data_IF_926554818823
#
_entry.id   IF_926554818823
#
_cell.length_a   1.000
_cell.length_b   1.000
_cell.length_c   1.000
_cell.angle_alpha   90.00
_cell.angle_beta   90.00
_cell.angle_gamma   90.00
#
_symmetry.space_group_name_H-M   'P 1'
#
loop_
_entity.id
_entity.type
_entity.pdbx_description
1 polymer ?
#
# COMPACT_ATOMS: atom_id res chain seq x y z
N UNK A 1 1.94 -1.77 -28.93
CA UNK A 1 2.63 -0.21 -28.66
C UNK A 1 3.25 -0.35 -27.40
N UNK A 2 4.28 -0.03 -27.09
CA UNK A 2 4.90 -0.44 -25.32
C UNK A 2 4.37 1.21 -25.01
N UNK A 3 3.93 1.01 -23.60
CA UNK A 3 3.48 2.02 -22.38
C UNK A 3 5.18 2.93 -22.71
N UNK A 4 4.70 4.56 -23.19
CA UNK A 4 5.58 5.14 -22.54
C UNK A 4 4.67 5.94 -21.40
N UNK A 5 5.57 5.82 -20.77
CA UNK A 5 5.61 6.16 -18.92
C UNK A 5 5.79 7.74 -18.79
N UNK A 6 5.19 8.71 -18.44
CA UNK A 6 5.53 10.12 -18.95
C UNK A 6 6.10 10.76 -18.06
N UNK A 7 6.64 9.65 -17.03
CA UNK A 7 7.43 10.08 -15.63
C UNK A 7 8.79 9.50 -16.30
N UNK A 8 9.17 8.50 -17.22
CA UNK A 8 10.67 8.12 -17.48
C UNK A 8 10.96 8.99 -18.97
N UNK A 9 11.88 9.73 -18.87
CA UNK A 9 12.65 10.44 -20.71
C UNK A 9 14.22 10.11 -20.44
N UNK A 10 14.74 9.63 -21.39
CA UNK A 10 16.17 9.00 -21.81
C UNK A 10 16.25 7.64 -20.70
N UNK A 11 15.73 7.23 -20.06
CA UNK A 11 15.52 6.05 -18.58
C UNK A 11 15.90 6.71 -17.47
N UNK A 12 15.95 8.06 -17.68
CA UNK A 12 15.66 8.75 -15.83
C UNK A 12 14.19 8.95 -15.47
N UNK A 13 13.94 9.06 -14.75
CA UNK A 13 12.34 9.52 -13.46
C UNK A 13 12.67 10.99 -13.55
N UNK A 14 11.79 11.39 -14.10
CA UNK A 14 11.61 13.01 -14.03
C UNK A 14 10.05 13.24 -13.89
N UNK A 15 10.21 13.97 -12.58
CA UNK A 15 9.33 14.21 -12.34
C UNK A 15 8.83 15.90 -12.49
N UNK A 16 7.21 16.03 -13.26
CA UNK A 16 6.80 17.88 -13.12
C UNK A 16 7.02 18.48 -12.28
N UNK A 17 6.93 19.77 -11.95
CA UNK A 17 7.74 20.65 -10.89
C UNK A 17 7.11 20.63 -9.45
N UNK A 18 5.81 20.00 -9.47
CA UNK A 18 5.06 19.55 -8.51
C UNK A 18 4.82 17.82 -8.46
N UNK A 19 6.15 17.07 -8.47
CA UNK A 19 5.71 15.79 -8.52
C UNK A 19 5.65 15.28 -6.84
N UNK A 20 5.23 15.59 -6.28
CA UNK A 20 4.55 14.68 -4.74
C UNK A 20 3.22 14.25 -4.87
N UNK A 21 3.63 13.21 -4.47
CA UNK A 21 1.77 12.38 -4.31
C UNK A 21 0.78 13.33 -4.20
N UNK A 22 1.09 14.03 -3.12
CA UNK A 22 0.07 14.89 -3.21
C UNK A 22 -0.42 16.00 -4.47
N UNK A 23 0.58 16.71 -5.16
CA UNK A 23 -0.08 17.10 -6.54
C UNK A 23 -0.54 16.12 -7.31
N UNK A 24 -0.30 14.85 -7.30
CA UNK A 24 -0.52 14.02 -8.07
C UNK A 24 -2.41 13.38 -7.88
N UNK A 25 -2.53 13.44 -6.00
CA UNK A 25 -4.56 13.45 -6.05
C UNK A 25 -4.67 14.64 -5.96
N UNK A 26 -4.60 15.96 -5.81
CA UNK A 26 -4.81 17.15 -6.06
C UNK A 26 -5.65 16.89 -7.96
N UNK A 27 -4.44 16.74 -8.72
CA UNK A 27 -5.04 16.34 -10.17
C UNK A 27 -6.02 15.75 -10.31
N UNK A 28 -5.83 14.20 -9.64
CA UNK A 28 -7.68 13.36 -10.24
C UNK A 28 -8.46 13.73 -9.51
N UNK A 29 -8.67 14.83 -7.87
CA UNK A 29 -9.65 15.03 -7.67
C UNK A 29 -10.46 16.22 -8.60
N UNK A 30 -9.63 16.73 -9.66
CA UNK A 30 -10.00 18.06 -10.76
C UNK A 30 -10.33 17.30 -12.03
N UNK A 31 -9.57 16.07 -12.94
CA UNK A 31 -9.63 15.19 -13.66
C UNK A 31 -11.07 13.79 -13.60
N UNK A 32 -10.86 13.51 -12.72
CA UNK A 32 -11.93 12.08 -12.51
C UNK A 32 -11.92 12.47 -11.05
N UNK A 33 -12.49 13.14 -10.59
CA UNK A 33 -13.05 13.92 -9.18
C UNK A 33 -14.50 12.49 -8.81
N UNK A 34 -15.45 12.04 -9.58
CA UNK A 34 -16.31 11.07 -9.75
C UNK A 34 -15.95 9.44 -9.85
N UNK A 35 -14.60 9.49 -10.22
CA UNK A 35 -14.13 8.13 -10.27
C UNK A 35 -13.01 7.55 -8.85
N UNK A 36 -13.86 6.35 -8.82
CA UNK A 36 -12.88 5.91 -7.84
C UNK A 36 -11.39 5.74 -7.26
N UNK A 37 -11.27 5.74 -6.90
CA UNK A 37 -9.66 5.77 -6.15
C UNK A 37 -9.35 4.71 -5.91
N UNK A 38 -10.33 4.45 -4.00
CA UNK A 38 -10.21 3.06 -3.50
C UNK A 38 -11.22 2.42 -3.24
N UNK A 39 -11.33 1.32 -2.96
CA UNK A 39 -12.52 0.39 -2.82
C UNK A 39 -11.72 -0.73 -1.23
N UNK A 40 -12.68 -0.38 -0.12
CA UNK A 40 -12.43 -1.69 0.80
C UNK A 40 -13.24 -2.52 1.20
N UNK A 41 -12.81 -3.79 0.58
CA UNK A 41 -13.71 -4.50 0.99
C UNK A 41 -13.68 -5.44 2.39
N UNK A 42 -14.85 -5.29 2.99
CA UNK A 42 -14.87 -5.41 4.43
C UNK A 42 -15.72 -6.78 4.64
N UNK A 43 -14.75 -7.34 5.41
CA UNK A 43 -15.43 -9.15 5.67
C UNK A 43 -16.04 -9.55 6.97
N UNK A 44 -16.03 -7.98 7.83
CA UNK A 44 -16.21 -8.33 9.25
C UNK A 44 -17.23 -8.61 9.71
N UNK A 45 -18.57 -8.40 9.20
CA UNK A 45 -19.92 -8.51 9.36
C UNK A 45 -20.95 -9.66 8.73
N UNK A 46 -20.18 -9.40 6.73
CA UNK A 46 -20.73 -10.05 6.09
C UNK A 46 -19.69 -11.18 5.06
N UNK A 47 -20.13 -12.22 4.95
CA UNK A 47 -19.34 -13.76 4.46
C UNK A 47 -18.68 -12.85 2.74
N UNK A 48 -19.72 -12.44 2.19
CA UNK A 48 -19.34 -11.97 0.51
C UNK A 48 -18.71 -10.20 0.91
N UNK A 49 -18.80 -10.13 2.30
CA UNK A 49 -18.08 -8.69 2.19
C UNK A 49 -18.89 -7.72 1.68
N UNK A 50 -18.96 -6.55 2.22
CA UNK A 50 -19.08 -5.12 1.92
C UNK A 50 -18.55 -3.92 1.54
N UNK A 51 -18.13 -3.61 0.09
CA UNK A 51 -17.45 -2.82 -0.43
C UNK A 51 -17.84 -1.30 -0.01
N UNK A 52 -16.85 -0.60 0.39
CA UNK A 52 -16.66 0.96 0.65
C UNK A 52 -15.57 1.54 -0.33
N UNK A 53 -16.65 2.32 -1.02
CA UNK A 53 -16.23 2.83 -2.26
C UNK A 53 -15.36 4.52 -1.62
N UNK A 54 -14.38 4.69 -2.26
CA UNK A 54 -13.74 6.01 -2.07
C UNK A 54 -13.49 7.09 -3.34
N UNK A 55 -14.41 8.14 -3.45
CA UNK A 55 -13.90 8.80 -5.20
C UNK A 55 -12.94 9.17 -4.98
N UNK A 56 -12.14 9.55 -5.82
CA UNK A 56 -11.32 11.26 -6.09
C UNK A 56 -11.68 11.81 -5.51
N UNK A 57 -12.28 12.27 -5.88
CA UNK A 57 -13.29 14.04 -5.11
C UNK A 57 -13.18 13.90 -3.04
N UNK A 58 -14.06 12.96 -2.75
CA UNK A 58 -14.35 12.22 -1.68
C UNK A 58 -12.66 12.03 -0.75
N UNK A 59 -11.75 11.81 -1.77
CA UNK A 59 -10.01 11.21 -1.04
C UNK A 59 -9.94 13.15 -0.97
N UNK A 60 -9.69 13.23 -2.04
CA UNK A 60 -9.19 14.53 -2.31
C UNK A 60 -9.59 15.64 -0.99
N UNK A 61 -11.09 15.65 -0.43
CA UNK A 61 -11.90 16.26 0.42
C UNK A 61 -11.70 16.02 1.80
N UNK A 62 -11.26 15.14 1.86
CA UNK A 62 -11.15 14.21 2.99
C UNK A 62 -9.42 14.71 3.70
N UNK A 63 -8.34 14.40 2.66
CA UNK A 63 -6.79 14.67 2.78
C UNK A 63 -6.83 15.81 3.13
N UNK A 64 -7.51 16.71 2.59
CA UNK A 64 -7.56 18.39 2.78
C UNK A 64 -7.81 18.32 4.26
N UNK A 65 -9.15 18.34 5.01
CA UNK A 65 -9.67 18.35 6.02
C UNK A 65 -8.89 17.59 7.08
N UNK A 66 -7.94 16.53 6.62
CA UNK A 66 -7.13 16.19 7.77
C UNK A 66 -6.03 17.12 7.92
N UNK A 67 -5.41 17.32 6.51
CA UNK A 67 -4.39 17.71 6.71
C UNK A 67 -4.55 19.81 7.11
N UNK A 68 -5.24 19.99 6.97
CA UNK A 68 -5.72 21.35 7.86
C UNK A 68 -6.12 21.28 9.46
N UNK A 69 -6.50 20.07 9.82
CA UNK A 69 -6.80 19.74 11.18
C UNK A 69 -5.14 19.30 11.90
N UNK A 70 -4.15 18.71 10.66
CA UNK A 70 -2.80 18.88 10.70
C UNK A 70 -2.03 19.98 11.39
N UNK A 71 -2.34 20.68 10.57
CA UNK A 71 -1.61 22.36 10.13
C UNK A 71 -1.88 22.89 11.56
N UNK A 72 -3.25 22.86 11.80
CA UNK A 72 -3.64 23.67 13.50
C UNK A 72 -3.16 23.44 14.62
N UNK A 73 -2.46 22.29 14.32
CA UNK A 73 -2.00 21.75 16.00
C UNK A 73 -0.33 20.93 15.64
N UNK A 74 0.71 21.00 15.00
CA UNK A 74 1.59 20.25 14.62
C UNK A 74 1.78 21.26 14.36
N UNK A 75 3.40 21.27 14.04
CA UNK A 75 4.31 22.08 13.03
C UNK A 75 4.98 21.52 11.90
N UNK A 76 5.44 22.02 11.07
CA UNK A 76 6.16 21.52 10.13
C UNK A 76 7.39 20.53 10.01
N UNK A 77 7.84 19.18 9.59
CA UNK A 77 8.30 18.49 9.51
C UNK A 77 8.06 17.12 11.58
N UNK A 78 7.14 17.82 12.11
CA UNK A 78 6.79 16.72 12.91
C UNK A 78 6.45 15.62 12.53
N UNK A 79 6.41 14.56 13.14
CA UNK A 79 6.51 13.09 13.19
C UNK A 79 4.53 13.29 13.55
N UNK A 80 3.81 12.28 12.69
CA UNK A 80 2.56 12.06 12.85
C UNK A 80 2.16 10.63 12.69
N UNK A 81 1.87 9.78 13.91
CA UNK A 81 2.11 8.43 13.79
C UNK A 81 0.42 8.07 13.42
N UNK A 82 0.33 6.86 12.50
CA UNK A 82 -0.54 6.27 12.02
C UNK A 82 -1.26 4.95 12.40
N UNK A 83 -2.31 4.94 13.74
CA UNK A 83 -2.43 4.03 14.52
C UNK A 83 -4.30 3.45 14.16
N UNK A 84 -4.73 3.45 12.98
CA UNK A 84 -5.22 3.30 12.33
C UNK A 84 -5.33 1.75 11.96
N UNK A 85 -6.79 1.04 12.10
CA UNK A 85 -7.12 0.17 11.24
C UNK A 85 -6.99 -0.31 9.93
N UNK A 86 -6.66 -1.41 9.20
CA UNK A 86 -6.44 -1.36 7.63
C UNK A 86 -8.05 -1.00 7.42
N UNK A 87 -8.39 0.34 6.92
CA UNK A 87 -9.62 0.66 6.37
C UNK A 87 -9.20 1.95 5.19
N UNK A 88 -10.39 2.60 4.91
CA UNK A 88 -9.87 3.79 4.27
C UNK A 88 -9.17 5.01 5.23
N UNK A 89 -9.74 4.92 6.30
CA UNK A 89 -9.62 5.53 7.18
C UNK A 89 -7.80 5.99 7.44
N UNK A 90 -7.74 4.51 7.18
CA UNK A 90 -5.63 4.51 6.74
C UNK A 90 -5.32 5.41 6.33
N UNK A 91 -6.11 5.35 5.02
CA UNK A 91 -5.40 6.09 3.61
C UNK A 91 -5.37 7.56 3.80
N UNK A 92 -6.68 8.36 4.23
CA UNK A 92 -6.71 9.71 4.46
C UNK A 92 -5.59 9.66 6.17
N UNK A 93 -5.91 8.75 7.13
CA UNK A 93 -4.76 9.24 8.00
C UNK A 93 -2.93 9.62 7.18
N UNK A 94 -2.84 8.31 6.25
CA UNK A 94 -1.33 8.71 5.70
C UNK A 94 -1.50 10.11 4.36
N UNK A 95 -2.43 10.04 3.62
CA UNK A 95 -2.12 10.77 2.95
C UNK A 95 -2.24 12.93 3.35
N UNK A 96 -3.49 12.56 4.14
CA UNK A 96 -4.06 13.82 5.38
C UNK A 96 -2.55 14.27 5.87
N UNK A 97 -1.87 13.23 6.40
CA UNK A 97 -0.50 13.83 6.77
C UNK A 97 0.23 14.17 5.90
N UNK A 98 1.03 13.82 4.51
CA UNK A 98 1.69 14.35 3.47
C UNK A 98 1.29 15.58 2.98
N UNK A 99 -0.10 16.52 2.96
CA UNK A 99 -0.37 16.90 2.71
C UNK A 99 -0.53 18.22 3.82
N UNK A 100 -0.46 17.89 4.85
CA UNK A 100 0.01 18.74 6.17
C UNK A 100 1.52 19.05 6.39
N UNK A 101 1.80 18.29 5.29
CA UNK A 101 3.43 18.54 4.52
C UNK A 101 4.81 18.07 6.11
N UNK A 102 3.74 16.81 6.53
CA UNK A 102 4.53 16.55 8.01
C UNK A 102 5.13 15.11 7.92
N UNK A 103 5.69 14.58 8.92
CA UNK A 103 6.70 13.21 8.11
C UNK A 103 5.61 11.91 9.02
N UNK A 104 4.80 11.02 7.91
CA UNK A 104 4.42 10.18 8.26
C UNK A 104 4.80 8.79 9.03
N UNK A 105 4.28 8.29 10.33
CA UNK A 105 4.40 7.02 10.82
C UNK A 105 3.61 5.87 10.89
N UNK A 106 3.81 5.22 9.09
CA UNK A 106 2.64 4.57 9.02
C UNK A 106 3.11 3.08 10.67
N UNK A 107 2.29 2.93 11.26
CA UNK A 107 1.70 1.80 12.17
C UNK A 107 0.62 1.22 12.17
N UNK A 108 -0.06 0.12 13.09
CA UNK A 108 -0.92 -0.29 12.92
C UNK A 108 -1.97 -0.14 14.49
N UNK A 109 -2.72 -0.57 14.50
CA UNK A 109 -3.52 -0.08 15.92
C UNK A 109 -2.65 -1.36 17.04
N UNK A 110 -3.29 -0.53 18.26
CA UNK A 110 -2.50 -1.50 19.32
C UNK A 110 -3.61 -2.78 19.59
N UNK A 111 -4.48 -2.52 19.28
CA UNK A 111 -5.28 -3.85 19.65
C UNK A 111 -4.79 -5.20 18.78
N UNK A 112 -4.05 -4.99 17.54
CA UNK A 112 -3.39 -5.76 16.90
C UNK A 112 -2.54 -7.19 17.62
N UNK A 113 -2.64 -8.27 17.84
CA UNK A 113 -1.97 -9.24 19.20
C UNK A 113 -0.68 -9.15 18.56
N UNK A 114 -0.04 -9.21 19.42
CA UNK A 114 1.51 -9.53 19.12
C UNK A 114 2.72 -8.52 19.18
N UNK A 115 2.03 -7.19 19.06
CA UNK A 115 3.12 -6.55 18.32
C UNK A 115 2.94 -5.38 19.37
N UNK A 116 2.37 -5.13 20.54
CA UNK A 116 2.59 -4.32 21.24
C UNK A 116 3.62 -3.29 22.23
N UNK A 117 4.78 -4.54 22.19
CA UNK A 117 6.19 -4.70 22.48
C UNK A 117 7.16 -3.66 21.34
N UNK A 118 6.79 -3.82 20.15
CA UNK A 118 7.78 -3.31 19.33
C UNK A 118 6.76 -1.51 18.94
N UNK A 119 5.50 -1.63 18.90
CA UNK A 119 5.11 -0.19 18.75
C UNK A 119 5.40 0.88 20.05
N UNK A 120 5.40 0.41 21.48
CA UNK A 120 6.36 1.25 22.50
C UNK A 120 7.38 1.22 21.92
N UNK A 121 8.50 0.50 21.41
CA UNK A 121 9.79 1.46 21.03
C UNK A 121 9.71 1.86 19.96
N UNK A 122 9.10 1.78 18.62
CA UNK A 122 8.57 2.89 17.85
C UNK A 122 8.47 4.28 18.42
N UNK A 123 7.21 3.77 18.99
CA UNK A 123 6.82 5.39 19.41
C UNK A 123 7.74 6.13 20.68
N UNK A 124 8.82 5.69 21.49
CA UNK A 124 9.80 6.16 22.28
C UNK A 124 10.70 6.66 21.07
N UNK A 125 11.10 6.01 19.85
CA UNK A 125 12.32 6.86 19.36
C UNK A 125 11.91 7.90 18.04
N UNK A 126 10.46 7.59 17.60
CA UNK A 126 9.68 8.48 16.50
C UNK A 126 9.61 9.81 17.67
N UNK A 127 9.20 10.10 18.67
CA UNK A 127 8.38 10.76 19.03
C UNK A 127 7.58 11.81 18.60
N UNK A 128 6.24 10.71 18.02
CA UNK A 128 5.51 11.60 17.30
C UNK A 128 4.23 12.83 18.12
N UNK A 129 4.44 14.44 17.29
CA UNK A 129 3.61 14.83 17.87
C UNK A 129 2.28 14.95 18.46
N UNK A 130 1.36 13.80 16.78
CA UNK A 130 0.26 13.68 16.87
C UNK A 130 -0.21 12.16 16.81
N UNK A 131 -1.03 11.61 17.09
CA UNK A 131 -1.55 9.76 16.67
C UNK A 131 -2.94 10.16 15.62
N UNK A 132 -2.79 9.65 14.48
CA UNK A 132 -4.16 9.42 13.60
C UNK A 132 -4.75 8.39 14.15
N UNK A 133 -5.68 8.22 13.98
CA UNK A 133 -6.76 6.99 14.15
C UNK A 133 -8.57 6.86 14.02
N UNK A 134 -9.11 6.51 13.95
CA UNK A 134 -10.72 6.33 13.84
C UNK A 134 -11.36 6.46 15.15
N UNK A 135 -12.58 7.06 14.94
CA UNK A 135 -13.35 7.14 16.33
C UNK A 135 -13.47 5.82 17.13
N UNK A 136 -13.68 4.74 16.18
CA UNK A 136 -14.24 3.31 17.23
C UNK A 136 -12.43 2.88 17.95
N UNK A 137 -11.81 2.78 17.18
CA UNK A 137 -10.06 2.82 18.25
C UNK A 137 -9.98 3.92 18.48
N UNK A 138 -10.27 4.76 18.52
CA UNK A 138 -9.58 6.15 19.74
C UNK A 138 -9.86 5.82 21.07
N UNK A 139 -10.15 5.21 22.00
CA UNK A 139 -10.31 4.91 23.29
C UNK A 139 -9.45 3.50 23.51
N UNK A 140 -9.34 2.99 22.71
CA UNK A 140 -8.10 1.87 22.81
C UNK A 140 -6.46 2.52 22.43
N UNK A 141 -6.39 3.46 22.06
CA UNK A 141 -5.38 4.24 21.49
C UNK A 141 -4.93 5.12 22.51
N UNK A 142 -6.00 5.73 22.79
CA UNK A 142 -6.13 6.89 24.41
C UNK A 142 -5.37 5.97 25.41
N UNK A 143 -5.72 4.77 25.89
CA UNK A 143 -5.58 3.54 27.21
C UNK A 143 -4.48 3.26 26.71
N UNK A 144 -3.61 3.14 25.34
CA UNK A 144 -2.40 2.60 25.62
C UNK A 144 -1.52 3.63 25.79
N UNK A 145 -1.56 4.79 25.56
CA UNK A 145 -0.95 6.49 26.37
C UNK A 145 -1.23 6.60 27.64
N UNK A 146 -1.89 5.96 28.34
CA UNK A 146 -2.21 6.44 30.05
C UNK A 146 -1.13 6.27 30.49
N UNK A 147 -0.26 5.10 30.34
CA UNK A 147 0.87 4.68 31.71
C UNK A 147 2.03 5.78 31.15
N UNK A 148 2.33 6.42 30.14
CA UNK A 148 2.96 7.97 29.78
C UNK A 148 2.22 9.30 31.02
N UNK A 149 2.79 10.14 31.64
CA UNK A 149 2.58 11.33 31.96
C UNK A 149 2.12 12.46 30.96
N UNK A 150 1.05 12.94 31.08
CA UNK A 150 0.42 13.85 31.06
C UNK A 150 0.74 14.83 29.61
N UNK A 151 1.80 15.00 29.97
CA UNK A 151 2.39 16.30 29.32
C UNK A 151 3.14 15.60 28.04
N UNK A 152 3.36 14.38 28.12
CA UNK A 152 4.45 13.43 26.87
C UNK A 152 3.39 12.77 26.20
N UNK A 153 1.74 12.72 26.26
CA UNK A 153 0.78 11.96 25.69
C UNK A 153 0.80 12.84 24.49
N UNK A 154 0.69 12.18 23.12
CA UNK A 154 0.61 12.77 22.14
C UNK A 154 -0.74 13.24 21.78
N UNK A 155 -1.29 13.72 20.84
CA UNK A 155 -2.60 14.26 20.38
C UNK A 155 -3.05 13.30 19.71
N UNK A 156 -4.15 12.93 20.32
CA UNK A 156 -5.19 11.70 19.22
C UNK A 156 -6.31 12.37 18.42
N UNK A 157 -5.97 12.20 17.10
CA UNK A 157 -7.31 12.62 16.37
C UNK A 157 -7.84 11.68 15.70
N UNK A 158 -9.17 11.48 15.89
CA UNK A 158 -10.06 10.35 15.12
C UNK A 158 -10.56 10.87 13.75
N UNK A 159 -9.55 10.41 12.15
CA UNK A 159 -9.59 11.01 11.16
C UNK A 159 -11.16 11.04 10.73
N UNK A 160 -11.79 9.99 11.02
CA UNK A 160 -13.30 10.29 10.36
C UNK A 160 -14.51 11.17 11.55
N UNK A 161 -14.21 11.43 12.21
CA UNK A 161 -14.42 12.89 12.76
C UNK A 161 -14.14 13.88 12.79
N UNK A 162 -13.09 14.43 11.65
CA UNK A 162 -12.53 15.52 11.30
C UNK A 162 -13.82 15.86 10.09
N UNK A 163 -14.48 17.33 10.14
CA UNK A 163 -15.44 17.84 9.74
C UNK A 163 -14.89 18.09 8.49
N UNK A 164 -15.93 17.84 6.84
CA UNK A 164 -15.01 18.02 5.97
C UNK A 164 -14.81 19.50 5.30
N UNK A 165 -15.45 20.52 6.26
CA UNK A 165 -15.48 22.24 6.02
C UNK A 165 -14.12 22.63 6.54
N UNK A 166 -13.52 21.90 7.64
CA UNK A 166 -12.08 22.08 7.75
C UNK A 166 -11.06 22.14 6.99
N UNK A 167 -11.63 21.38 5.70
CA UNK A 167 -10.62 21.48 4.24
C UNK A 167 -10.99 22.87 3.70
N UNK A 168 -11.69 23.39 4.01
CA UNK A 168 -11.35 25.21 3.54
C UNK A 168 -10.07 25.96 4.12
N UNK A 169 -9.38 25.74 5.32
CA UNK A 169 -8.39 26.42 5.50
C UNK A 169 -7.12 25.66 5.52
N UNK A 170 -7.52 24.79 4.40
CA UNK A 170 -5.96 23.97 4.47
C UNK A 170 -5.40 24.97 3.45
N UNK A 171 -3.71 25.03 3.83
CA UNK A 171 -2.78 25.63 2.50
C UNK A 171 -1.91 24.63 2.23
N UNK A 172 -1.40 24.51 1.02
CA UNK A 172 -0.80 23.38 -0.28
C UNK A 172 0.69 24.24 0.87
N UNK A 173 1.52 22.64 1.30
CA UNK A 173 2.56 23.13 1.55
C UNK A 173 3.88 22.91 -0.09
N UNK A 174 4.55 23.89 0.27
CA UNK A 174 5.51 23.80 -0.64
C UNK A 174 6.72 22.90 0.14
N UNK A 175 6.60 21.23 -0.13
CA UNK A 175 7.08 20.00 0.02
C UNK A 175 8.52 20.09 -1.13
N UNK A 176 9.64 20.29 -0.87
CA UNK A 176 11.08 19.64 -0.91
C UNK A 176 11.15 18.43 -1.32
N UNK A 177 11.87 18.53 -2.46
CA UNK A 177 12.43 16.75 -2.97
C UNK A 177 13.19 16.02 -1.65
N UNK A 178 13.81 16.82 -0.63
CA UNK A 178 14.43 16.00 0.50
C UNK A 178 13.79 16.08 1.61
N UNK A 179 12.35 16.55 1.67
CA UNK A 179 11.76 16.55 2.37
C UNK A 179 11.19 15.61 3.12
N UNK A 180 11.64 14.70 4.05
CA UNK A 180 11.29 13.44 4.41
C UNK A 180 9.36 13.37 4.39
N UNK A 181 8.97 12.42 3.78
CA UNK A 181 7.75 12.59 3.70
C UNK A 181 7.00 11.07 5.00
N UNK A 182 7.72 9.90 4.72
CA UNK A 182 7.52 8.78 6.09
C UNK A 182 8.51 8.17 6.69
N UNK A 183 8.47 7.91 7.53
CA UNK A 183 9.52 6.80 8.35
C UNK A 183 9.00 5.33 7.97
N UNK A 184 10.02 4.36 7.35
CA UNK A 184 9.01 2.99 7.32
C UNK A 184 10.26 2.38 8.63
N UNK A 185 9.54 1.81 9.66
CA UNK A 185 9.71 0.91 10.66
C UNK A 185 10.04 -0.37 10.44
N UNK A 186 11.34 -1.25 9.95
CA UNK A 186 11.75 -2.78 9.27
C UNK A 186 11.53 -3.10 10.87
N UNK A 187 11.52 -4.86 10.94
CA UNK A 187 11.49 -5.50 11.64
C UNK A 187 13.15 -5.69 11.94
N UNK A 188 14.09 -5.04 11.47
CA UNK A 188 15.51 -5.11 11.37
C UNK A 188 16.12 -6.63 12.18
N UNK A 189 17.41 -6.87 11.84
CA UNK A 189 18.32 -8.07 12.27
C UNK A 189 18.73 -7.63 13.67
N UNK A 190 18.01 -5.91 14.19
CA UNK A 190 18.77 -5.71 15.81
C UNK A 190 17.33 -5.78 16.37
N UNK A 191 17.40 -5.57 17.99
CA UNK A 191 15.97 -5.49 19.16
C UNK A 191 15.76 -3.97 18.78
N UNK A 192 16.54 -2.99 18.12
CA UNK A 192 15.91 -1.71 18.19
C UNK A 192 15.68 -1.42 17.02
N UNK A 193 14.35 -1.09 17.16
CA UNK A 193 13.31 0.21 16.07
C UNK A 193 14.09 0.83 15.14
N UNK A 194 14.41 0.70 13.76
CA UNK A 194 15.00 1.89 13.11
C UNK A 194 14.08 2.03 11.54
N UNK A 195 14.08 3.37 11.79
CA UNK A 195 13.04 4.26 11.00
C UNK A 195 13.71 4.87 9.92
N UNK A 196 13.90 4.30 8.87
CA UNK A 196 13.73 4.52 7.49
C UNK A 196 13.43 5.71 6.91
N UNK A 197 13.99 6.61 6.84
CA UNK A 197 13.81 8.04 6.47
C UNK A 197 13.55 8.15 4.88
N UNK A 198 12.33 8.15 4.87
CA UNK A 198 12.20 8.60 3.01
C UNK A 198 11.65 9.43 1.96
N UNK A 199 12.31 10.14 1.11
CA UNK A 199 11.90 11.81 1.41
C UNK A 199 10.98 12.09 -0.07
N UNK A 200 10.13 12.48 -0.17
CA UNK A 200 9.00 12.58 -1.46
C UNK A 200 9.67 12.53 -2.81
N UNK A 201 10.32 12.74 -2.96
CA UNK A 201 11.53 12.38 -4.31
C UNK A 201 11.94 10.36 -4.22
N UNK A 202 12.13 10.23 -3.46
CA UNK A 202 12.62 8.40 -3.05
C UNK A 202 11.14 7.78 -3.58
N UNK A 203 10.11 8.01 -2.55
CA UNK A 203 9.22 7.69 -2.80
C UNK A 203 8.41 7.59 -4.30
N UNK A 204 7.96 8.99 -4.76
CA UNK A 204 7.78 9.46 -6.01
C UNK A 204 8.83 8.46 -7.09
N UNK A 205 9.68 8.67 -6.59
CA UNK A 205 10.31 7.93 -7.84
C UNK A 205 10.34 5.92 -7.87
N UNK A 206 10.46 5.87 -6.42
CA UNK A 206 10.45 3.83 -6.49
C UNK A 206 8.91 3.74 -6.92
N UNK A 207 7.65 4.45 -6.77
CA UNK A 207 6.56 3.95 -7.40
C UNK A 207 6.54 4.58 -8.86
N UNK A 208 7.33 5.16 -9.58
CA UNK A 208 7.41 5.36 -11.00
C UNK A 208 8.16 4.14 -11.25
N UNK A 209 9.15 3.78 -10.64
CA UNK A 209 9.89 2.61 -11.42
C UNK A 209 9.01 1.51 -10.67
N UNK A 210 8.65 0.92 -10.12
CA UNK A 210 7.45 0.31 -9.95
C UNK A 210 6.76 -0.54 -10.92
N UNK A 211 6.06 0.65 -11.52
CA UNK A 211 4.79 0.99 -12.36
C UNK A 211 5.47 0.58 -13.60
N UNK A 212 6.34 1.73 -14.14
CA UNK A 212 7.15 0.81 -14.89
C UNK A 212 7.55 -0.33 -15.23
N UNK A 213 8.37 -1.42 -14.71
CA UNK A 213 8.76 -2.50 -14.09
C UNK A 213 7.69 -3.53 -14.63
N UNK A 214 6.47 -3.02 -14.15
CA UNK A 214 5.47 -4.76 -14.12
C UNK A 214 4.91 -4.17 -15.24
N UNK A 215 4.82 -2.50 -16.39
CA UNK A 215 3.87 -2.04 -17.53
C UNK A 215 2.92 -2.06 -17.11
N UNK A 216 2.66 -1.16 -15.90
CA UNK A 216 1.65 -0.81 -15.34
C UNK A 216 1.31 0.61 -16.54
N UNK A 217 -0.03 0.43 -16.71
CA UNK A 217 -0.70 1.34 -17.47
C UNK A 217 -2.00 2.06 -16.97
N UNK A 218 -2.17 3.20 -17.91
CA UNK A 218 -3.47 3.95 -17.00
C UNK A 218 -4.61 3.26 -17.47
N UNK A 219 -5.24 2.86 -16.38
CA UNK A 219 -6.54 2.14 -16.52
C UNK A 219 -6.19 0.54 -15.98
N UNK A 220 -5.11 0.05 -15.04
CA UNK A 220 -4.67 -1.27 -14.82
C UNK A 220 -5.53 -0.44 -13.53
N UNK A 221 -5.68 -1.78 -12.48
CA UNK A 221 -6.24 -1.63 -10.93
C UNK A 221 -5.60 -2.27 -10.48
N UNK A 222 -5.30 -1.68 -8.57
CA UNK A 222 -4.61 -2.65 -7.79
C UNK A 222 -5.51 -3.74 -7.07
N UNK A 223 -4.84 -4.36 -7.12
CA UNK A 223 -5.59 -5.62 -5.53
C UNK A 223 -4.89 -5.68 -4.72
N UNK A 224 -4.96 -5.62 -3.42
CA UNK A 224 -4.19 -5.95 -2.32
C UNK A 224 -4.93 -6.90 -0.67
N UNK A 225 -4.15 -6.83 -0.29
CA UNK A 225 -4.20 -7.49 1.48
C UNK A 225 -3.65 -7.08 2.19
N UNK A 226 -2.44 -6.67 1.69
CA UNK A 226 -1.12 -6.43 2.61
C UNK A 226 -1.25 -5.49 3.50
N UNK A 227 -0.76 -5.82 4.69
CA UNK A 227 -0.88 -4.61 5.99
C UNK A 227 -0.63 -3.33 5.25
N UNK A 228 -0.74 -1.99 5.77
CA UNK A 228 -0.34 -0.90 5.10
C UNK A 228 0.74 -0.35 6.08
N UNK A 229 0.96 -0.70 7.13
CA UNK A 229 2.46 -0.33 7.96
C UNK A 229 3.43 -1.18 7.73
N UNK A 230 3.31 -1.97 6.78
CA UNK A 230 4.54 -2.56 5.80
C UNK A 230 4.98 -1.74 4.81
N UNK A 231 6.15 -2.20 4.15
CA UNK A 231 6.71 -1.03 3.01
C UNK A 231 5.82 -1.92 1.09
N UNK A 232 5.98 -2.88 1.49
CA UNK A 232 4.89 -3.55 0.20
C UNK A 232 3.61 -2.90 0.52
N UNK A 233 2.56 -3.09 1.64
CA UNK A 233 1.33 -3.03 1.33
C UNK A 233 1.30 -1.28 1.03
N UNK A 234 1.93 -0.31 2.15
CA UNK A 234 2.07 1.04 1.48
C UNK A 234 2.01 1.49 0.15
N UNK A 235 3.58 0.77 -0.23
CA UNK A 235 3.54 1.37 -1.87
C UNK A 235 2.64 0.84 -2.05
N UNK A 236 1.63 -0.41 -2.40
CA UNK A 236 0.74 -0.71 -3.31
C UNK A 236 -0.46 0.18 -2.97
N UNK A 237 -0.42 0.78 -2.00
CA UNK A 237 -1.79 1.88 -2.10
C UNK A 237 -1.05 3.18 -2.99
N UNK A 238 0.01 3.30 -3.07
CA UNK A 238 0.46 4.74 -3.65
C UNK A 238 0.40 4.38 -5.06
N UNK A 239 -0.02 3.57 -5.88
CA UNK A 239 0.00 3.34 -7.51
C UNK A 239 -0.90 4.03 -7.92
N UNK A 240 -2.31 3.87 -7.35
CA UNK A 240 -3.79 4.60 -7.63
C UNK A 240 -2.87 5.85 -8.29
N UNK A 241 -2.78 6.93 -7.11
CA UNK A 241 -2.35 8.46 -7.32
C UNK A 241 -1.29 8.13 -8.76
N UNK A 242 -0.17 7.32 -9.16
CA UNK A 242 0.48 7.55 -9.85
C UNK A 242 0.02 7.26 -11.11
N UNK A 243 -1.52 5.83 -11.55
CA UNK A 243 -1.50 5.41 -12.83
C UNK A 243 -3.35 6.12 -12.87
N UNK A 244 -3.81 6.87 -12.03
CA UNK A 244 -5.00 7.58 -12.04
C UNK A 244 -5.95 6.80 -11.96
N UNK A 245 -5.68 5.22 -11.57
CA UNK A 245 -6.94 4.49 -11.05
C UNK A 245 -7.37 3.85 -10.07
N UNK A 246 -8.21 2.67 -9.50
CA UNK A 246 -8.07 2.25 -8.32
C UNK A 246 -7.79 1.19 -7.54
N UNK A 247 -7.22 0.73 -6.32
CA UNK A 247 -6.66 -0.02 -5.69
C UNK A 247 -7.91 -0.84 -4.58
N UNK A 248 -8.53 -1.76 -5.29
CA UNK A 248 -9.24 -2.37 -4.25
C UNK A 248 -8.56 -3.59 -2.84
N UNK A 249 -9.14 -3.08 -2.19
CA UNK A 249 -7.70 -3.97 -0.78
C UNK A 249 -8.90 -4.57 0.03
N UNK A 250 -8.67 -5.39 0.98
CA UNK A 250 -9.14 -6.31 2.03
C UNK A 250 -8.27 -6.18 3.25
N UNK A 251 -8.63 -7.00 4.54
CA UNK A 251 -7.74 -7.08 5.41
C UNK A 251 -6.77 -8.56 5.15
N UNK A 252 -5.61 -8.51 5.67
CA UNK A 252 -4.60 -9.80 5.98
C UNK A 252 -5.58 -10.79 6.30
N UNK A 253 -6.63 -10.54 7.34
CA UNK A 253 -6.90 -11.70 7.86
C UNK A 253 -8.20 -11.94 7.17
N UNK A 254 -8.82 -11.29 6.14
CA UNK A 254 -9.60 -11.43 4.79
C UNK A 254 -9.21 -12.65 4.16
N UNK A 255 -8.13 -12.23 3.80
CA UNK A 255 -7.15 -12.96 2.54
C UNK A 255 -6.93 -14.59 3.37
N UNK A 256 -6.02 -14.21 4.86
CA UNK A 256 -5.83 -15.41 5.36
C UNK A 256 -6.64 -16.65 5.81
N UNK A 257 -8.17 -16.25 6.04
CA UNK A 257 -9.32 -16.84 6.37
C UNK A 257 -9.67 -17.48 4.90
N UNK A 258 -9.86 -16.68 3.36
CA UNK A 258 -10.38 -17.15 2.60
C UNK A 258 -9.61 -16.46 1.62
N UNK A 259 -8.19 -17.51 1.18
CA UNK A 259 -7.63 -16.32 -0.28
C UNK A 259 -8.15 -16.43 -1.53
N UNK A 260 -9.21 -17.50 -1.81
CA UNK A 260 -9.97 -17.31 -3.04
C UNK A 260 -10.71 -15.65 -2.85
N UNK A 261 -11.05 -14.85 -2.20
CA UNK A 261 -11.48 -13.72 -1.82
C UNK A 261 -10.13 -12.78 -3.06
N UNK A 262 -8.83 -12.95 -2.81
CA UNK A 262 -8.10 -12.48 -3.29
C UNK A 262 -7.93 -12.46 -5.14
N UNK A 263 -7.94 -13.62 -4.99
CA UNK A 263 -8.17 -14.74 -6.62
C UNK A 263 -9.09 -14.20 -7.17
N UNK A 264 -10.63 -13.74 -6.35
CA UNK A 264 -11.80 -13.58 -7.15
C UNK A 264 -11.86 -12.01 -7.76
N UNK A 265 -11.06 -11.45 -6.54
CA UNK A 265 -10.91 -9.85 -6.91
C UNK A 265 -9.84 -9.27 -8.18
N UNK A 266 -9.14 -10.16 -8.29
CA UNK A 266 -7.95 -10.46 -9.29
C UNK A 266 -9.22 -10.33 -10.62
N UNK A 267 -9.56 -11.54 -10.88
CA UNK A 267 -10.21 -11.48 -11.79
C UNK A 267 -11.40 -10.36 -12.58
N UNK A 268 -11.30 -10.84 -14.12
CA UNK A 268 -11.79 -9.85 -14.88
C UNK A 268 -13.51 -10.00 -14.24
N UNK A 269 -13.76 -8.61 -14.60
CA UNK A 269 -15.02 -8.13 -14.37
C UNK A 269 -15.87 -8.01 -15.21
N UNK A 270 -16.72 -8.46 -15.83
CA UNK A 270 -17.85 -7.48 -17.22
C UNK A 270 -18.30 -5.77 -17.07
N UNK A 271 -18.37 -5.31 -15.41
CA UNK A 271 -18.89 -4.13 -15.20
C UNK A 271 -17.43 -3.36 -15.54
N UNK A 272 -16.28 -3.49 -15.08
CA UNK A 272 -15.65 -2.98 -14.57
C UNK A 272 -14.67 -2.57 -16.24
N UNK A 273 -14.35 -0.89 -16.14
CA UNK A 273 -13.27 -0.37 -17.05
C UNK A 273 -11.83 -0.66 -16.92
N UNK A 274 -11.32 -1.89 -16.42
CA UNK A 274 -9.87 -2.16 -16.07
C UNK A 274 -9.32 -2.74 -17.48
N UNK A 275 -8.39 -2.86 -17.76
CA UNK A 275 -7.58 -2.63 -18.70
C UNK A 275 -6.85 -4.19 -18.16
N UNK A 276 -6.29 -3.99 -17.40
CA UNK A 276 -5.53 -4.49 -16.59
C UNK A 276 -5.17 -4.89 -15.07
N UNK A 277 -4.93 -6.00 -14.78
CA UNK A 277 -4.52 -6.10 -12.89
C UNK A 277 -3.35 -6.11 -12.20
N UNK A 278 -2.87 -5.59 -11.58
CA UNK A 278 -1.60 -5.55 -10.55
C UNK A 278 -2.03 -6.10 -9.49
N UNK A 279 -1.28 -6.76 -8.64
CA UNK A 279 -1.07 -7.54 -7.14
C UNK A 279 0.08 -7.39 -7.01
N UNK A 280 0.32 -7.82 -5.55
CA UNK A 280 1.79 -8.31 -4.76
C UNK A 280 1.40 -9.08 -3.39
N UNK A 281 1.93 -9.96 -3.70
CA UNK A 281 1.76 -10.86 -2.33
C UNK A 281 3.37 -11.60 -1.85
N UNK A 282 3.31 -11.97 -0.17
CA UNK A 282 4.78 -12.90 -0.57
C UNK A 282 4.21 -14.27 -0.63
N UNK A 283 5.35 -15.06 -0.59
CA UNK A 283 5.60 -16.43 -1.63
C UNK A 283 4.72 -17.21 -0.79
N UNK A 284 4.36 -17.22 0.53
CA UNK A 284 3.28 -18.07 1.09
C UNK A 284 2.11 -17.77 0.42
N UNK A 285 1.73 -16.49 -0.07
CA UNK A 285 0.59 -16.26 -0.49
C UNK A 285 -0.14 -17.12 -1.81
N UNK A 286 0.88 -17.40 -2.54
CA UNK A 286 0.75 -18.12 -3.43
C UNK A 286 0.21 -19.78 -3.48
N UNK A 287 0.92 -20.19 -2.74
CA UNK A 287 0.90 -21.81 -2.08
C UNK A 287 -0.53 -21.72 -1.08
N UNK A 288 -0.55 -20.65 -0.27
CA UNK A 288 -2.27 -21.00 -0.16
C UNK A 288 -3.67 -20.69 -0.89
N UNK A 289 -3.18 -19.28 -1.73
CA UNK A 289 -4.18 -19.49 -3.00
C UNK A 289 -4.21 -20.90 -3.67
N UNK A 290 -3.17 -21.10 -4.22
CA UNK A 290 -3.32 -22.64 -4.84
C UNK A 290 -3.89 -23.65 -3.98
N UNK A 291 -3.76 -23.94 -2.61
CA UNK A 291 -4.11 -24.64 -1.96
C UNK A 291 -5.90 -24.55 -1.68
N UNK A 292 -6.20 -23.35 -1.54
CA UNK A 292 -7.38 -23.05 -0.85
C UNK A 292 -8.34 -22.11 -1.59
N UNK A 293 -7.85 -21.36 -2.93
CA UNK A 293 -8.36 -20.67 -3.51
C UNK A 293 -9.05 -20.60 -4.87
N UNK A 294 -9.21 -21.89 -5.10
CA UNK A 294 -9.44 -22.44 -6.53
C UNK A 294 -11.59 -22.41 -6.29
N UNK A 295 -11.76 -21.96 -7.45
CA UNK A 295 -13.36 -22.02 -7.80
C UNK A 295 -14.22 -23.07 -6.76
N UNK A 296 -15.06 -23.24 -6.42
CA UNK A 296 -16.26 -23.70 -6.05
C UNK A 296 -16.70 -24.63 -6.75
N UNK A 297 -17.18 -26.03 -6.91
CA UNK A 297 -19.05 -25.82 -7.46
C UNK A 297 -19.98 -25.13 -7.26
N UNK A 298 -20.48 -24.66 -8.49
CA UNK A 298 -21.90 -23.44 -8.30
C UNK A 298 -21.14 -22.01 -7.99
N UNK A 299 -19.95 -21.84 -7.75
CA UNK A 299 -19.40 -20.54 -7.79
C UNK A 299 -19.20 -20.48 -9.43
N UNK A 300 -19.04 -18.18 -9.42
CA UNK A 300 -19.28 -17.90 -11.10
C UNK A 300 -18.13 -18.26 -11.81
N UNK A 301 -17.94 -18.53 -12.97
CA UNK A 301 -16.61 -18.48 -13.78
C UNK A 301 -15.78 -17.59 -13.14
N UNK A 302 -14.28 -18.00 -13.22
CA UNK A 302 -13.29 -16.99 -12.92
C UNK A 302 -12.41 -17.14 -14.01
N UNK A 303 -12.03 -15.95 -14.62
CA UNK A 303 -10.93 -15.46 -15.63
C UNK A 303 -9.71 -14.42 -15.18
N UNK A 304 -8.81 -14.98 -15.05
CA UNK A 304 -7.45 -14.61 -14.45
C UNK A 304 -6.58 -13.92 -15.91
N UNK A 305 -7.31 -13.84 -17.12
CA UNK A 305 -6.83 -14.01 -18.57
C UNK A 305 -5.78 -12.01 -17.93
N UNK A 306 -6.53 -11.65 -17.80
CA UNK A 306 -6.11 -9.94 -17.64
C UNK A 306 -5.29 -9.78 -16.37
N UNK A 307 -4.62 -10.53 -15.55
CA UNK A 307 -3.37 -10.21 -14.78
C UNK A 307 -2.04 -9.83 -15.05
N UNK A 308 -2.09 -8.63 -15.40
CA UNK A 308 -0.47 -7.95 -16.07
C UNK A 308 0.41 -8.54 -15.09
N UNK A 309 0.08 -8.22 -13.59
CA UNK A 309 1.97 -8.91 -13.35
C UNK A 309 1.27 -8.91 -11.75
N UNK A 310 1.59 -9.94 -11.25
CA UNK A 310 2.04 -10.44 -9.59
C UNK A 310 3.13 -10.37 -8.81
N UNK A 311 3.78 -9.53 -8.32
CA UNK A 311 4.94 -9.27 -7.45
C UNK A 311 4.71 -10.20 -6.79
N UNK A 312 6.12 -11.02 -6.82
CA UNK A 312 6.01 -12.06 -5.66
C UNK A 312 7.47 -11.81 -4.87
N UNK A 313 7.63 -11.04 -3.85
CA UNK A 313 8.44 -10.79 -2.55
C UNK A 313 8.48 -10.96 -1.35
N UNK A 314 9.67 -10.22 -0.61
CA UNK A 314 8.94 -10.08 0.73
C UNK A 314 10.11 -10.94 1.68
N UNK A 315 10.10 -12.54 1.21
CA UNK A 315 10.63 -13.18 1.52
C UNK A 315 11.18 -14.24 0.52
N UNK A 316 12.27 -15.60 0.78
CA UNK A 316 12.62 -16.57 -0.17
C UNK A 316 11.71 -17.07 -1.14
N UNK A 317 11.31 -16.78 -2.64
CA UNK A 317 10.73 -17.30 -3.26
C UNK A 317 10.88 -19.15 -4.04
N UNK A 318 10.11 -19.66 -3.78
CA UNK A 318 10.22 -21.36 -3.93
C UNK A 318 9.59 -21.43 -5.33
N UNK A 319 10.77 -22.23 -6.16
CA UNK A 319 10.53 -22.63 -7.46
C UNK A 319 8.78 -23.64 -7.13
N UNK A 320 8.87 -24.41 -6.65
CA UNK A 320 8.13 -25.02 -6.03
C UNK A 320 6.94 -24.14 -6.20
N UNK A 321 6.77 -23.18 -5.36
CA UNK A 321 5.29 -22.53 -5.37
C UNK A 321 5.08 -21.88 -6.51
N UNK A 322 6.08 -20.99 -7.40
CA UNK A 322 5.56 -20.59 -8.91
C UNK A 322 4.57 -21.80 -9.87
N UNK A 323 5.78 -22.88 -9.50
CA UNK A 323 4.41 -24.10 -10.21
C UNK A 323 3.23 -24.09 -9.93
N UNK A 324 3.35 -24.53 -8.73
CA UNK A 324 1.85 -25.06 -7.79
C UNK A 324 0.92 -23.77 -8.15
N UNK A 325 1.26 -22.78 -8.46
CA UNK A 325 0.29 -21.45 -8.71
C UNK A 325 -0.25 -21.90 -10.22
N UNK A 326 0.69 -22.13 -11.25
CA UNK A 326 0.61 -21.61 -12.15
C UNK A 326 -0.32 -23.05 -12.75
N UNK A 327 -0.08 -23.99 -12.42
CA UNK A 327 -1.05 -25.45 -12.45
C UNK A 327 -2.43 -25.41 -11.80
N UNK A 328 -2.50 -24.64 -10.95
CA UNK A 328 -3.77 -24.30 -10.42
C UNK A 328 -4.76 -23.18 -11.14
N UNK A 329 -3.90 -22.18 -11.26
CA UNK A 329 -4.62 -20.87 -12.11
C UNK A 329 -4.52 -20.82 -13.60
N UNK A 330 -3.79 -21.67 -14.25
CA UNK A 330 -3.56 -21.69 -15.60
C UNK A 330 -4.66 -21.81 -16.49
N UNK A 331 -5.62 -23.33 -15.72
CA UNK A 331 -6.55 -23.16 -16.40
C UNK A 331 -8.12 -22.01 -16.52
N UNK A 332 -7.48 -21.00 -15.54
CA UNK A 332 -8.46 -20.10 -15.76
C UNK A 332 -7.80 -19.12 -16.26
N UNK A 333 -7.23 -18.91 -17.04
CA UNK A 333 -6.31 -17.97 -18.21
C UNK A 333 -5.00 -17.39 -17.64
N UNK A 334 -5.02 -17.74 -16.27
CA UNK A 334 -3.39 -17.18 -15.58
C UNK A 334 -2.20 -17.51 -16.51
N UNK A 335 -1.26 -16.11 -16.83
CA UNK A 335 -0.18 -16.36 -17.39
C UNK A 335 1.40 -16.36 -16.97
N UNK A 336 1.88 -17.36 -16.81
CA UNK A 336 3.33 -17.82 -15.94
C UNK A 336 3.73 -16.68 -15.95
N UNK A 337 3.88 -15.59 -16.96
CA UNK A 337 4.88 -14.54 -17.49
C UNK A 337 4.32 -13.45 -16.04
N UNK A 338 3.01 -13.56 -15.70
CA UNK A 338 2.50 -12.44 -14.97
C UNK A 338 2.82 -12.10 -13.36
N UNK A 339 3.65 -13.67 -12.96
CA UNK A 339 3.96 -13.71 -11.97
C UNK A 339 5.95 -13.43 -11.95
N UNK A 340 6.10 -12.13 -10.93
CA UNK A 340 6.78 -11.42 -11.05
C UNK A 340 7.88 -11.67 -9.75
N UNK A 341 8.58 -12.55 -9.68
CA UNK A 341 10.12 -12.58 -8.50
C UNK A 341 10.85 -11.27 -8.56
N UNK A 342 10.45 -11.07 -7.78
CA UNK A 342 10.95 -9.53 -6.96
C UNK A 342 11.46 -9.34 -5.88
N UNK A 343 12.40 -8.57 -5.61
CA UNK A 343 13.65 -8.18 -4.78
C UNK A 343 13.47 -6.51 -4.28
N UNK A 344 13.33 -6.36 -3.00
CA UNK A 344 12.97 -5.39 -2.16
C UNK A 344 13.75 -4.88 -0.99
N UNK A 345 13.63 -3.75 -0.25
CA UNK A 345 13.66 -3.30 1.04
C UNK A 345 13.40 -1.93 1.34
N UNK A 346 13.45 -1.66 2.72
CA UNK A 346 13.31 -0.36 2.96
C UNK A 346 13.94 0.87 3.15
N UNK A 347 15.19 0.22 3.25
CA UNK A 347 16.31 1.12 2.85
C UNK A 347 16.54 1.60 1.26
N UNK A 348 15.81 1.01 0.40
CA UNK A 348 15.71 1.48 -1.21
C UNK A 348 14.38 2.10 -1.05
N UNK A 349 13.44 2.30 -0.59
CA UNK A 349 12.14 2.66 -0.38
C UNK A 349 11.30 1.66 -0.30
N UNK A 350 11.76 0.80 -1.50
CA UNK A 350 10.45 -0.80 -1.41
C UNK A 350 11.40 -1.36 -2.61
N UNK A 351 11.13 -1.31 -3.99
CA UNK A 351 11.71 -1.84 -5.02
C UNK A 351 13.05 -1.88 -5.20
N UNK A 352 13.75 -3.05 -5.84
CA UNK A 352 14.88 -2.87 -6.48
C UNK A 352 14.88 -3.73 -7.67
N UNK A 353 14.29 -4.68 -7.86
CA UNK A 353 14.67 -5.18 -8.86
C UNK A 353 13.10 -6.45 -9.03
N UNK A 354 12.81 -6.49 -10.75
CA UNK A 354 12.32 -8.02 -11.03
C UNK A 354 12.41 -8.57 -12.32
N UNK A 355 11.72 -9.28 -12.60
CA UNK A 355 11.92 -10.68 -13.63
C UNK A 355 11.19 -9.19 -15.06
N UNK A 356 11.74 -9.39 -16.68
CA UNK A 356 11.25 -8.70 -17.40
C UNK A 356 9.63 -9.07 -17.46
N UNK A 357 9.24 -7.84 -18.07
CA UNK A 357 7.34 -7.81 -17.76
C UNK A 357 7.08 -9.02 -18.99
N UNK A 358 7.47 -9.64 -20.25
CA UNK A 358 7.81 -10.53 -21.48
C UNK A 358 7.86 -11.83 -21.37
N UNK A 359 8.74 -12.21 -20.52
CA UNK A 359 9.08 -13.62 -20.05
C UNK A 359 9.11 -13.99 -18.72
N UNK A 360 8.58 -15.08 -18.09
CA UNK A 360 8.18 -15.91 -17.10
C UNK A 360 9.58 -16.20 -16.72
N UNK A 361 9.21 -16.54 -15.09
CA UNK A 361 10.51 -16.28 -14.20
C UNK A 361 11.78 -17.55 -14.74
N UNK A 362 13.00 -17.32 -14.56
CA UNK A 362 14.08 -17.70 -15.05
C UNK A 362 14.03 -18.66 -13.49
N UNK A 363 14.20 -20.28 -13.99
CA UNK A 363 14.56 -20.97 -12.71
C UNK A 363 16.27 -21.71 -13.25
N UNK A 364 16.95 -21.55 -12.27
CA UNK A 364 18.35 -22.07 -12.62
C UNK A 364 18.83 -23.19 -11.44
N UNK A 365 19.06 -24.35 -11.77
CA UNK A 365 19.44 -25.53 -10.84
C UNK A 365 20.98 -25.08 -10.77
N UNK A 366 21.31 -24.98 -9.30
CA UNK A 366 23.00 -24.83 -9.13
C UNK A 366 23.79 -25.83 -8.69
N UNK A 367 24.89 -26.70 -8.42
CA UNK A 367 25.33 -27.53 -7.60
C UNK A 367 25.92 -26.82 -6.57
N UNK A 368 25.16 -27.72 -5.47
CA UNK A 368 25.36 -26.72 -3.69
C UNK A 368 26.77 -27.27 -3.83
N UNK A 369 27.58 -27.56 -4.14
CA UNK A 369 28.98 -27.73 -3.93
C UNK A 369 29.60 -26.31 -4.90
N UNK A 370 28.92 -25.92 -5.42
CA UNK A 370 30.05 -24.52 -6.79
C UNK A 370 29.44 -22.87 -5.65
N UNK A 371 28.17 -23.57 -4.57
CA UNK A 371 27.88 -22.38 -3.98
C UNK A 371 28.70 -21.92 -2.89
N UNK A 372 30.00 -22.34 -2.45
CA UNK A 372 30.66 -21.90 -1.24
C UNK A 372 31.41 -20.80 -1.98
N UNK A 373 31.11 -19.61 -1.54
CA UNK A 373 31.92 -18.40 -1.79
C UNK A 373 33.03 -18.57 -0.71
N UNK A 374 34.57 -18.11 -1.26
CA UNK A 374 35.72 -18.50 -0.81
C UNK A 374 36.03 -17.12 -0.50
#
# INVERSE_FOLDING_TARGET
>A
MGFHNPFIKDGQVRFPENGSLVGRVERWTTVRGDKLAYRFLDYSTEREGVARDLTWADFGTRNRAVGARLQQVTELGDRVAILCPQNLEYLVAFFGTLYAGRTAVPLFDPSEPGHVGRLHAVLDDCHPSAILTTTEAAEGVRKFFRSRPAKERPRVIAVDAVPDEVGATWEPVDVKHDTIAYLQYTSGSTRIPTGVQITHLNLATNVVQVVDAIGGEEGDRGVSWLPFFHDMGLITIMVSPMIGHYVTFMTPAAFVRRPGRWIREMARKDDEDADGVISVAPNFAFDHAAARGLPKEGEPPLDLSNIRAILNGSEPISAATVRNFNEAFGPYGFKPEAIKPSYGLAEATLFVSTTPMDAPPKIVHVDRAVTVWD
#
